data_IF_429681755921
#
_entry.id   IF_429681755921
#
_cell.length_a   1.000
_cell.length_b   1.000
_cell.length_c   1.000
_cell.angle_alpha   90.00
_cell.angle_beta   90.00
_cell.angle_gamma   90.00
#
_symmetry.space_group_name_H-M   'P 1'
#
loop_
_entity.id
_entity.type
_entity.pdbx_description
1 polymer ?
#
# COMPACT_ATOMS: atom_id res chain seq x y z
N UNK A 1 -24.96 -3.58 20.45
CA UNK A 1 -23.66 -3.55 19.56
C UNK A 1 -24.13 -3.57 18.68
N UNK A 2 -24.06 -3.10 17.32
CA UNK A 2 -23.99 -3.51 15.70
C UNK A 2 -22.56 -3.47 15.57
N UNK A 3 -22.06 -4.49 15.30
CA UNK A 3 -20.99 -4.81 14.84
C UNK A 3 -20.69 -3.97 12.89
N UNK A 4 -19.68 -3.05 13.05
CA UNK A 4 -19.67 -2.28 12.31
C UNK A 4 -19.37 -3.93 10.77
N UNK A 5 -20.13 -3.42 9.59
CA UNK A 5 -19.42 -4.14 8.55
C UNK A 5 -18.92 -3.62 7.68
N UNK A 6 -17.41 -4.61 7.68
CA UNK A 6 -15.79 -4.69 6.97
C UNK A 6 -15.98 -3.39 5.84
N UNK A 7 -16.59 -4.03 5.09
CA UNK A 7 -16.96 -2.55 3.86
C UNK A 7 -17.31 -1.17 4.19
N UNK A 8 -17.89 -0.72 5.33
CA UNK A 8 -18.17 0.44 5.96
C UNK A 8 -17.18 1.15 6.63
N UNK A 9 -16.40 0.22 7.10
CA UNK A 9 -15.16 0.69 7.90
C UNK A 9 -13.70 0.45 7.40
N UNK A 10 -13.67 -0.42 6.69
CA UNK A 10 -12.48 -0.49 5.65
C UNK A 10 -12.78 -0.61 4.32
N UNK A 11 -12.80 -0.10 3.63
CA UNK A 11 -13.42 0.41 1.96
C UNK A 11 -11.74 -0.57 1.58
N UNK A 12 -11.52 -1.54 0.68
CA UNK A 12 -11.06 -2.21 -0.26
C UNK A 12 -10.59 -1.00 -1.29
N UNK A 13 -9.69 -0.48 -1.79
CA UNK A 13 -9.57 0.09 -3.51
C UNK A 13 -7.95 -0.11 -3.99
N UNK A 14 -8.62 -0.45 -5.41
CA UNK A 14 -7.68 -1.45 -6.21
C UNK A 14 -6.39 -0.30 -6.03
N UNK A 15 -5.30 -0.53 -6.24
CA UNK A 15 -4.31 -0.04 -6.49
C UNK A 15 -3.09 -0.66 -7.91
N UNK A 16 -2.72 -1.84 -7.78
CA UNK A 16 -1.72 -2.03 -8.92
C UNK A 16 -2.64 -3.86 -9.03
N UNK A 17 -2.62 -4.08 -9.91
CA UNK A 17 -3.04 -5.32 -10.43
C UNK A 17 -1.84 -6.38 -10.58
N UNK A 18 -1.59 -7.43 -10.43
CA UNK A 18 -0.71 -8.72 -10.44
C UNK A 18 0.00 -8.53 -11.65
N UNK A 19 1.05 -8.08 -11.88
CA UNK A 19 2.44 -8.42 -13.51
C UNK A 19 3.60 -8.31 -12.55
N UNK A 20 4.23 -8.73 -13.74
CA UNK A 20 5.93 -9.11 -13.33
C UNK A 20 6.20 -7.89 -12.56
N UNK A 21 7.45 -8.01 -11.96
CA UNK A 21 8.35 -6.65 -11.24
C UNK A 21 9.98 -7.06 -12.21
N UNK A 22 9.77 -7.31 -13.94
CA UNK A 22 10.93 -6.82 -14.16
C UNK A 22 11.49 -6.03 -14.23
N UNK A 23 10.84 -4.54 -14.78
CA UNK A 23 10.99 -3.38 -14.60
C UNK A 23 9.63 -2.93 -13.26
N UNK A 24 10.11 -1.35 -12.39
CA UNK A 24 9.64 -1.06 -11.69
C UNK A 24 8.19 -0.60 -12.16
N UNK A 25 7.08 -0.41 -11.54
CA UNK A 25 5.96 -0.02 -11.38
C UNK A 25 5.27 0.86 -10.44
N UNK A 26 4.79 1.71 -10.90
CA UNK A 26 3.85 2.54 -10.12
C UNK A 26 2.31 2.09 -10.22
N UNK A 27 1.84 2.32 -8.90
CA UNK A 27 -0.28 1.94 -8.84
C UNK A 27 -0.81 3.21 -8.99
N UNK A 28 -1.76 3.17 -9.61
CA UNK A 28 -2.72 4.35 -9.37
C UNK A 28 -2.76 4.85 -7.95
N UNK A 29 -3.27 6.46 -7.80
CA UNK A 29 -3.30 6.89 -6.30
C UNK A 29 -4.47 6.81 -6.26
N UNK A 30 -4.85 6.89 -4.63
CA UNK A 30 -5.94 7.36 -4.07
C UNK A 30 -5.78 8.39 -3.03
N UNK A 31 -6.99 9.07 -3.04
CA UNK A 31 -7.33 9.81 -2.24
C UNK A 31 -7.42 10.08 -0.79
N UNK A 32 -6.64 10.83 0.31
CA UNK A 32 -7.00 10.27 1.40
C UNK A 32 -7.69 11.76 2.35
N UNK A 33 -8.68 12.71 0.95
CA UNK A 33 -9.28 13.48 1.69
C UNK A 33 -10.32 13.15 2.81
N UNK A 34 -11.10 12.42 2.29
CA UNK A 34 -12.15 11.49 3.51
C UNK A 34 -11.41 10.49 3.99
N UNK A 35 -10.46 10.33 4.48
CA UNK A 35 -10.08 9.18 4.79
C UNK A 35 -9.14 9.71 6.34
N UNK A 36 -8.85 8.74 7.26
CA UNK A 36 -8.17 8.89 8.04
C UNK A 36 -6.80 8.50 7.77
N UNK A 37 -6.75 7.16 7.58
CA UNK A 37 -5.44 6.42 6.94
C UNK A 37 -5.87 5.08 5.98
N UNK A 38 -4.96 5.02 5.39
CA UNK A 38 -5.28 3.94 4.42
C UNK A 38 -4.13 2.73 4.93
N UNK A 39 -4.59 1.42 4.59
CA UNK A 39 -3.60 0.09 4.50
C UNK A 39 -2.81 -0.30 3.12
N UNK A 40 -2.23 -0.06 2.74
CA UNK A 40 -1.68 -0.20 1.36
C UNK A 40 -1.31 -1.86 2.14
N UNK A 41 -1.90 -2.71 1.28
CA UNK A 41 -1.43 -4.37 1.46
C UNK A 41 -0.97 -5.04 0.09
N UNK A 42 0.49 -4.76 -0.02
CA UNK A 42 1.06 -5.73 -1.24
C UNK A 42 1.33 -7.08 -0.95
N UNK A 43 0.57 -8.45 -1.97
CA UNK A 43 0.83 -9.13 -2.03
C UNK A 43 2.13 -9.67 -3.06
N UNK A 44 2.87 -10.50 -2.95
CA UNK A 44 3.90 -10.86 -3.51
C UNK A 44 4.32 -12.38 -3.82
N UNK A 45 4.49 -13.02 -4.69
CA UNK A 45 4.04 -13.71 -5.61
C UNK A 45 5.71 -14.15 -6.21
N UNK A 46 7.07 -14.44 -5.32
CA UNK A 46 8.40 -14.44 -5.08
C UNK A 46 8.87 -15.89 -6.16
N UNK A 47 8.75 -15.40 -7.04
CA UNK A 47 9.36 -16.89 -8.32
C UNK A 47 10.94 -17.26 -8.26
N UNK A 48 11.96 -15.29 -8.20
CA UNK A 48 12.79 -15.63 -7.95
C UNK A 48 13.08 -14.84 -6.66
N UNK A 49 14.62 -15.38 -6.50
CA UNK A 49 15.48 -15.04 -5.30
C UNK A 49 16.22 -13.29 -5.17
N UNK A 50 15.77 -13.19 -6.26
CA UNK A 50 16.09 -11.13 -6.43
C UNK A 50 15.05 -10.44 -5.37
N UNK A 51 15.04 -9.94 -4.31
CA UNK A 51 14.41 -8.97 -3.70
C UNK A 51 13.64 -7.88 -4.61
N UNK A 52 12.33 -7.62 -3.92
CA UNK A 52 11.57 -6.31 -4.47
C UNK A 52 11.57 -5.43 -3.89
N UNK A 53 12.23 -4.19 -3.78
CA UNK A 53 11.92 -2.84 -3.05
C UNK A 53 10.30 -2.42 -3.52
N UNK A 54 9.56 -2.22 -2.05
CA UNK A 54 8.21 -1.82 -2.19
C UNK A 54 8.29 -0.20 -1.55
N UNK A 55 8.06 0.52 -2.40
CA UNK A 55 8.20 2.20 -1.73
C UNK A 55 6.73 2.59 -1.91
N UNK A 56 5.76 2.92 -0.72
CA UNK A 56 4.71 3.96 -1.09
C UNK A 56 5.26 5.35 -0.89
N UNK A 57 4.62 5.71 -2.35
CA UNK A 57 4.20 7.17 -2.57
C UNK A 57 3.28 8.19 -2.44
N UNK A 58 3.47 9.65 -2.28
CA UNK A 58 2.37 10.31 -1.98
C UNK A 58 2.44 11.36 -3.32
N UNK A 59 1.42 12.02 -2.92
CA UNK A 59 1.02 12.94 -4.44
C UNK A 59 0.14 13.71 -3.97
N UNK A 60 -0.25 15.17 -4.70
CA UNK A 60 -0.83 16.30 -4.68
C UNK A 60 -2.57 15.59 -5.61
N UNK A 61 -2.69 14.60 -6.22
CA UNK A 61 -3.54 14.66 -7.35
C UNK A 61 -3.74 12.62 -7.38
N UNK A 62 -5.06 12.37 -7.52
CA UNK A 62 -5.13 10.59 -7.81
C UNK A 62 -4.38 10.47 -9.47
N UNK A 63 -4.07 11.61 -10.03
CA UNK A 63 -3.69 11.65 -11.49
C UNK A 63 -2.21 11.28 -11.66
N UNK A 64 -1.54 11.15 -10.00
CA UNK A 64 0.02 10.98 -9.30
C UNK A 64 0.89 12.64 -9.59
N UNK A 65 0.37 13.38 -9.89
CA UNK A 65 0.90 15.00 -9.61
C UNK A 65 1.88 15.26 -8.88
N UNK A 66 3.01 15.06 -9.20
CA UNK A 66 3.90 16.21 -8.01
C UNK A 66 4.49 14.61 -6.99
N UNK A 67 4.24 13.73 -7.22
CA UNK A 67 4.86 12.47 -6.79
C UNK A 67 5.92 11.86 -6.56
N UNK A 68 6.05 11.63 -4.99
CA UNK A 68 7.37 11.05 -4.31
C UNK A 68 7.21 10.49 -3.42
N UNK A 69 8.37 9.65 -2.89
CA UNK A 69 8.52 8.81 -1.76
C UNK A 69 7.64 9.74 -0.44
N UNK A 70 7.31 8.80 0.52
CA UNK A 70 7.18 9.44 2.07
C UNK A 70 8.15 10.05 2.72
N UNK A 71 8.14 11.39 3.10
CA UNK A 71 9.46 12.00 4.07
C UNK A 71 8.88 11.72 5.42
N UNK A 72 7.90 10.91 6.12
CA UNK A 72 8.14 10.50 7.17
C UNK A 72 7.75 8.65 7.10
N UNK A 73 8.88 7.74 7.71
CA UNK A 73 8.95 6.69 8.30
C UNK A 73 7.33 5.96 9.08
N UNK A 74 6.38 5.30 8.61
CA UNK A 74 5.46 4.73 8.96
C UNK A 74 5.06 3.37 9.44
N UNK A 75 4.57 2.80 9.81
CA UNK A 75 4.34 1.54 10.28
C UNK A 75 4.44 0.42 9.19
N UNK A 76 4.93 -0.73 9.10
CA UNK A 76 5.24 -1.66 8.64
C UNK A 76 5.09 -2.90 8.88
N UNK A 77 4.43 -3.86 8.32
CA UNK A 77 4.49 -5.36 8.73
C UNK A 77 4.94 -6.32 7.69
N UNK A 78 5.07 -7.41 8.01
CA UNK A 78 5.34 -8.15 6.67
C UNK A 78 5.16 -9.99 7.21
N UNK A 79 4.51 -10.48 6.34
CA UNK A 79 4.95 -11.97 6.12
C UNK A 79 5.51 -12.66 4.98
N UNK A 80 6.80 -13.20 5.37
CA UNK A 80 7.61 -13.46 4.63
C UNK A 80 7.34 -14.65 4.07
N UNK A 81 6.42 -15.77 4.55
CA UNK A 81 5.83 -17.08 4.04
C UNK A 81 4.70 -17.27 4.51
N UNK A 82 3.74 -16.80 3.54
CA UNK A 82 2.20 -17.22 3.79
C UNK A 82 1.76 -18.74 3.48
N UNK A 83 2.65 -19.69 3.57
CA UNK A 83 2.01 -21.00 3.34
C UNK A 83 2.64 -21.42 4.72
N UNK A 84 3.42 -21.11 5.61
CA UNK A 84 4.36 -21.52 6.78
C UNK A 84 3.04 -20.93 7.73
N UNK A 85 2.89 -19.37 7.87
CA UNK A 85 2.03 -18.85 8.92
C UNK A 85 1.37 -17.73 8.27
N UNK A 86 0.17 -17.51 9.11
CA UNK A 86 -0.79 -16.09 8.44
C UNK A 86 -0.14 -15.19 9.67
N UNK A 87 1.14 -14.88 10.26
CA UNK A 87 1.25 -14.09 10.91
C UNK A 87 2.12 -12.64 10.50
N UNK A 88 1.89 -11.86 10.93
CA UNK A 88 2.22 -10.24 10.40
C UNK A 88 3.60 -10.04 11.41
N UNK A 89 4.67 -9.86 11.02
CA UNK A 89 5.60 -9.02 12.00
C UNK A 89 5.63 -7.82 12.07
N UNK A 90 5.57 -7.53 13.01
CA UNK A 90 5.84 -6.01 12.72
C UNK A 90 7.49 -5.91 12.32
N UNK A 91 7.48 -5.00 11.81
CA UNK A 91 8.78 -4.07 10.96
C UNK A 91 9.66 -2.92 11.69
N UNK A 92 10.73 -2.59 11.84
CA UNK A 92 11.17 -1.14 12.31
C UNK A 92 10.31 -0.34 11.03
N UNK A 93 10.22 0.79 11.63
CA UNK A 93 8.95 2.13 11.10
C UNK A 93 10.39 2.41 9.45
N UNK A 94 9.39 2.50 8.36
CA UNK A 94 10.17 2.80 7.42
C UNK A 94 9.53 3.60 6.07
N UNK A 95 9.85 4.50 5.07
CA UNK A 95 9.40 5.13 4.16
C UNK A 95 9.30 3.59 3.35
N UNK A 96 9.92 2.49 3.32
CA UNK A 96 9.95 1.50 2.28
C UNK A 96 10.20 0.27 3.08
N UNK A 97 10.15 -1.14 1.89
CA UNK A 97 10.42 -2.40 2.46
C UNK A 97 10.99 -3.00 1.18
N UNK A 98 12.12 -3.54 1.68
CA UNK A 98 12.53 -4.38 0.72
C UNK A 98 12.53 -5.71 0.78
N UNK A 99 12.06 -7.32 0.10
CA UNK A 99 11.69 -8.52 1.07
C UNK A 99 12.79 -9.00 0.81
N UNK A 100 12.77 -10.25 1.80
CA UNK A 100 14.34 -11.35 0.89
C UNK A 100 14.56 -12.05 0.22
N UNK A 101 15.04 -12.41 0.23
CA UNK A 101 15.51 -13.07 -1.30
C UNK A 101 14.86 -14.63 -1.33
N UNK A 102 13.88 -15.26 -0.08
CA UNK A 102 13.32 -16.12 -0.14
C UNK A 102 12.23 -16.41 -1.43
N UNK A 103 12.22 -16.97 -1.92
CA UNK A 103 11.30 -17.77 -2.64
C UNK A 103 9.69 -18.26 -2.57
N UNK A 104 9.15 -17.44 -1.88
CA UNK A 104 7.82 -17.66 -1.19
C UNK A 104 6.65 -16.60 -1.41
N UNK A 105 5.67 -17.05 -1.47
CA UNK A 105 4.26 -15.69 -1.29
C UNK A 105 4.39 -15.14 -0.24
N UNK A 106 4.16 -13.49 -0.12
CA UNK A 106 4.75 -12.85 1.17
C UNK A 106 3.83 -11.65 1.03
N UNK A 107 3.26 -11.20 2.20
CA UNK A 107 2.54 -9.92 2.46
C UNK A 107 3.22 -9.09 3.07
N UNK A 108 2.86 -7.63 2.41
CA UNK A 108 3.60 -6.30 2.95
C UNK A 108 2.66 -5.15 3.52
N UNK A 109 2.17 -5.12 4.43
CA UNK A 109 1.65 -3.61 5.02
C UNK A 109 1.77 -2.72 5.46
N UNK A 110 1.83 -1.91 4.55
CA UNK A 110 1.63 -0.08 4.86
C UNK A 110 0.92 0.75 6.00
N UNK A 111 0.95 1.11 7.40
CA UNK A 111 -0.16 2.05 7.48
C UNK A 111 0.27 3.69 7.50
N UNK A 112 -0.75 4.14 6.82
CA UNK A 112 -0.33 5.34 6.17
C UNK A 112 -1.58 6.30 6.73
N UNK A 113 -0.98 7.03 8.19
CA UNK A 113 -1.85 8.02 8.35
C UNK A 113 -1.73 9.28 7.32
N UNK A 114 -2.84 9.90 7.59
CA UNK A 114 -2.44 11.50 6.66
C UNK A 114 -1.99 12.51 6.87
N UNK A 115 -1.85 12.00 8.49
CA UNK A 115 -0.47 13.16 8.74
C UNK A 115 0.77 12.71 8.88
N UNK A 116 0.78 11.38 8.33
CA UNK A 116 2.28 11.43 7.71
C UNK A 116 2.64 12.06 6.47
N UNK A 117 1.70 12.62 5.68
CA UNK A 117 2.24 13.27 4.15
C UNK A 117 2.66 14.49 4.49
N UNK A 118 3.20 14.94 3.80
CA UNK A 118 3.49 16.40 3.11
C UNK A 118 2.37 16.99 2.82
N UNK A 119 1.44 17.43 4.07
CA UNK A 119 0.05 18.43 4.13
C UNK A 119 0.49 19.37 3.53
N UNK A 120 1.64 20.17 4.39
CA UNK A 120 1.55 21.82 3.79
C UNK A 120 2.37 21.92 2.45
N UNK A 121 2.79 20.53 1.74
CA UNK A 121 3.26 20.51 0.56
C UNK A 121 1.54 20.33 -0.50
N UNK A 122 0.65 20.26 0.16
CA UNK A 122 -0.58 19.45 -0.20
C UNK A 122 -0.85 18.52 -0.99
N UNK A 123 0.15 17.42 -0.11
CA UNK A 123 0.28 15.84 -0.37
C UNK A 123 -1.08 15.09 0.17
N UNK A 124 -1.92 14.83 -0.13
CA UNK A 124 -3.17 13.77 0.08
C UNK A 124 -3.51 12.79 -0.41
N UNK A 125 -3.07 12.66 -1.28
CA UNK A 125 -2.88 11.08 -2.21
C UNK A 125 -1.75 10.10 -1.89
N UNK A 126 -2.34 8.86 -2.26
CA UNK A 126 -1.04 7.91 -2.13
C UNK A 126 -1.21 6.53 -2.95
N UNK A 127 -0.14 6.47 -2.96
CA UNK A 127 -0.02 4.69 -4.21
C UNK A 127 1.52 3.71 -3.62
N UNK A 128 1.83 3.18 -4.43
CA UNK A 128 2.82 2.40 -4.14
C UNK A 128 3.50 1.96 -5.30
N UNK A 129 4.64 2.33 -5.35
CA UNK A 129 5.85 1.77 -6.39
C UNK A 129 6.88 0.37 -5.96
N UNK A 130 6.59 -0.55 -6.99
CA UNK A 130 7.98 -1.75 -7.02
C UNK A 130 8.78 -1.54 -7.89
N UNK A 131 10.25 -1.65 -6.98
CA UNK A 131 11.54 -1.80 -7.78
C UNK A 131 11.83 -2.58 -9.01
N UNK A 132 12.72 -2.50 -9.86
CA UNK A 132 12.87 -3.01 -10.76
C UNK A 132 13.86 -5.14 -10.11
N UNK A 133 12.61 -6.16 -10.29
CA UNK A 133 13.30 -7.31 -9.64
C UNK A 133 13.60 -7.86 -11.23
N UNK A 134 13.01 -9.54 -10.90
CA UNK A 134 12.58 -10.24 -11.36
C UNK A 134 11.56 -10.47 -12.38
N UNK A 135 11.27 -11.04 -14.14
CA UNK A 135 10.04 -10.95 -14.56
C UNK A 135 9.46 -12.15 -13.80
N UNK A 136 10.10 -13.10 -13.32
CA UNK A 136 9.52 -14.40 -12.41
C UNK A 136 8.45 -13.78 -10.61
N UNK A 137 8.82 -12.76 -10.45
CA UNK A 137 8.38 -12.29 -8.86
C UNK A 137 7.25 -11.34 -9.29
N UNK A 138 5.82 -11.35 -9.12
CA UNK A 138 4.80 -10.88 -9.34
C UNK A 138 4.48 -10.14 -8.16
N UNK A 139 3.83 -8.91 -8.71
CA UNK A 139 3.56 -7.99 -7.33
C UNK A 139 1.82 -7.47 -7.58
N UNK A 140 0.99 -7.49 -6.38
CA UNK A 140 -0.25 -6.65 -6.41
C UNK A 140 -0.31 -6.03 -5.59
N UNK A 141 -0.80 -4.53 -5.73
CA UNK A 141 -1.76 -4.21 -4.63
C UNK A 141 -3.13 -3.68 -4.33
N UNK A 142 -3.47 -3.35 -2.87
CA UNK A 142 -5.04 -2.77 -2.89
C UNK A 142 -4.80 -1.83 -1.53
N UNK A 143 -5.51 -1.37 -1.42
CA UNK A 143 -6.01 -0.54 -0.01
C UNK A 143 -6.88 -0.62 1.13
N UNK A 144 -6.84 -0.75 2.12
CA UNK A 144 -7.70 -0.62 2.60
C UNK A 144 -7.76 0.49 3.56
N UNK A 145 -8.84 1.42 3.47
CA UNK A 145 -8.94 3.20 3.41
C UNK A 145 -9.89 2.64 4.66
N UNK A 146 -9.37 3.54 5.96
CA UNK A 146 -10.27 4.31 6.93
C UNK A 146 -11.20 5.24 6.05
N UNK A 147 -12.70 5.49 6.31
CA UNK A 147 -12.98 6.73 5.27
C UNK A 147 -13.22 7.15 7.42
N UNK A 148 -13.67 8.94 6.97
CA UNK A 148 -13.33 10.11 8.39
C UNK A 148 -14.93 9.63 8.90
N UNK A 149 -16.08 9.39 8.08
CA UNK A 149 -17.19 8.77 7.97
C UNK A 149 -17.90 8.06 7.78
N UNK A 150 -17.91 6.66 8.53
CA UNK A 150 -18.96 5.39 8.07
C UNK A 150 -20.35 5.73 7.73
N UNK A 151 -20.81 5.37 7.14
CA UNK A 151 -21.77 5.59 6.27
C UNK A 151 -22.56 4.99 5.19
N UNK A 152 -23.99 5.03 5.15
CA UNK A 152 -24.41 4.36 3.61
C UNK A 152 -24.18 5.00 2.50
N UNK A 153 -23.67 6.23 2.42
CA UNK A 153 -22.47 6.60 1.22
C UNK A 153 -21.54 6.80 0.83
N UNK A 154 -21.38 5.91 -0.15
CA UNK A 154 -20.20 5.44 -0.83
C UNK A 154 -18.86 7.30 -0.82
N UNK A 155 -18.17 6.93 -0.47
CA UNK A 155 -17.04 8.16 -0.58
C UNK A 155 -16.27 7.43 -1.42
N UNK A 156 -15.84 8.49 -2.70
CA UNK A 156 -14.96 7.89 -3.24
C UNK A 156 -13.24 8.19 -3.12
N UNK A 157 -12.34 7.29 -3.03
CA UNK A 157 -11.27 7.55 -3.00
C UNK A 157 -10.09 7.62 -4.07
N UNK A 158 -10.91 7.34 -5.33
CA UNK A 158 -10.29 7.25 -6.70
C UNK A 158 -10.74 8.60 -7.60
N UNK A 159 -10.93 9.65 -7.04
CA UNK A 159 -11.28 10.84 -7.67
C UNK A 159 -10.69 11.45 -6.40
N UNK A 160 -10.14 13.31 -7.10
CA UNK A 160 -10.12 14.39 -6.66
C UNK A 160 -11.50 15.08 -6.05
#
# INVERSE_FOLDING_TARGET
MSNPYIPETLVPVHLAAPAADAAGRTSVYISLKNATKAYILAYIDQGNAATILLSPLQATAVAGTGSKVLANAIRVWSNLDCAASNALVRRTDAVNYTTDAGVKKKVVVFEIDRTKLDVDGGFDCVGISTGASNAANVTSAFALVVPTHAGDTAVSFIAD
#
